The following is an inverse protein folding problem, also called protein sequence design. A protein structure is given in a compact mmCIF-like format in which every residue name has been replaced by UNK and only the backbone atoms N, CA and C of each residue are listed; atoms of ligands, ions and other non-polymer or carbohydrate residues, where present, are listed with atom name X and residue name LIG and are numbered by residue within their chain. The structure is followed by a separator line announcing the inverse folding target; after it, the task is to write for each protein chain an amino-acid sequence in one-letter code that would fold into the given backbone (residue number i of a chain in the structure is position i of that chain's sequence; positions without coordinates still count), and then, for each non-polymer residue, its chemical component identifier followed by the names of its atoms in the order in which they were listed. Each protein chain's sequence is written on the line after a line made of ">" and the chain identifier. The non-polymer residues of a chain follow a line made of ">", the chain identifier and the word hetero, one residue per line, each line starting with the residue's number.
data_IF_178773119386
#
_entry.id   IF_178773119386
#
_cell.length_a   1.000
_cell.length_b   1.000
_cell.length_c   1.000
_cell.angle_alpha   90.00
_cell.angle_beta   90.00
_cell.angle_gamma   90.00
#
_symmetry.space_group_name_H-M   'P 1'
#
loop_
_entity.id
_entity.type
_entity.pdbx_description
1 polymer ?
#
# COMPACT_ATOMS: atom_id res chain seq x y z
N UNK A 1 11.34 -1.74 -18.56
CA UNK A 1 10.50 -1.21 -17.32
C UNK A 1 9.53 -1.37 -18.10
N UNK A 2 8.00 -1.95 -17.16
CA UNK A 2 7.04 -2.27 -17.83
C UNK A 2 6.06 -1.24 -17.40
N UNK A 3 5.04 -0.97 -18.54
CA UNK A 3 4.09 0.40 -18.45
C UNK A 3 3.33 0.38 -16.67
N UNK A 4 3.33 -1.01 -16.97
CA UNK A 4 2.59 -0.80 -15.27
C UNK A 4 3.39 -0.34 -13.99
N UNK A 5 4.58 -0.73 -14.17
CA UNK A 5 5.58 -0.27 -12.47
C UNK A 5 5.86 1.32 -13.17
N UNK A 6 6.23 1.97 -14.20
CA UNK A 6 6.75 3.22 -14.15
C UNK A 6 5.22 4.32 -14.08
N UNK A 7 3.89 3.72 -14.16
CA UNK A 7 2.46 4.68 -13.85
C UNK A 7 2.72 3.90 -12.11
N UNK A 8 2.87 3.12 -11.40
CA UNK A 8 3.21 3.29 -9.93
C UNK A 8 4.23 4.14 -9.41
N UNK A 9 5.14 4.43 -10.16
CA UNK A 9 6.33 4.75 -10.01
C UNK A 9 5.67 6.05 -9.81
N UNK A 10 5.16 6.99 -10.70
CA UNK A 10 4.82 7.96 -10.73
C UNK A 10 3.80 8.39 -9.87
N UNK A 11 2.77 7.44 -9.54
CA UNK A 11 1.90 7.87 -8.41
C UNK A 11 2.99 7.84 -7.14
N UNK A 12 3.46 6.36 -6.61
CA UNK A 12 4.80 6.46 -5.43
C UNK A 12 5.12 7.84 -5.31
N UNK A 13 5.99 8.83 -6.06
CA UNK A 13 6.28 9.81 -6.37
C UNK A 13 5.80 10.91 -6.20
N UNK A 14 4.99 11.17 -6.76
CA UNK A 14 3.33 12.30 -6.30
C UNK A 14 2.74 12.16 -5.36
N UNK A 15 2.52 10.93 -4.46
CA UNK A 15 2.49 11.17 -3.33
C UNK A 15 3.07 11.47 -2.37
N UNK A 16 5.06 10.64 -2.06
CA UNK A 16 5.69 11.21 -1.28
C UNK A 16 6.39 12.82 -1.60
N UNK A 17 6.19 13.17 -2.74
CA UNK A 17 6.65 14.96 -2.80
C UNK A 17 6.09 15.55 -1.80
N UNK A 18 4.55 15.38 -1.57
CA UNK A 18 3.24 16.15 -0.95
C UNK A 18 2.54 15.66 0.35
N UNK A 19 4.05 14.39 1.16
CA UNK A 19 3.47 13.47 1.97
C UNK A 19 4.33 13.97 3.08
N UNK A 20 4.01 14.45 4.54
CA UNK A 20 5.25 14.89 5.54
C UNK A 20 4.38 13.77 6.26
N UNK A 21 5.42 12.32 6.89
CA UNK A 21 5.45 11.97 8.57
C UNK A 21 5.06 12.45 8.99
N UNK A 22 3.91 12.08 9.53
CA UNK A 22 3.44 12.24 11.21
C UNK A 22 3.32 10.88 11.81
N UNK A 23 3.03 11.19 13.21
CA UNK A 23 2.29 9.70 14.22
C UNK A 23 1.38 10.39 14.37
N UNK A 24 0.47 9.56 14.37
CA UNK A 24 -0.75 10.20 15.01
C UNK A 24 -1.11 9.58 16.37
N UNK A 25 -2.12 10.45 16.98
CA UNK A 25 -2.61 9.65 18.76
C UNK A 25 -3.48 9.51 18.46
N UNK A 26 -3.35 7.99 17.76
CA UNK A 26 -4.54 6.70 17.96
C UNK A 26 -4.44 6.41 16.33
N UNK A 27 -5.34 5.41 16.28
CA UNK A 27 -5.49 4.75 14.97
C UNK A 27 -6.70 5.06 14.40
N UNK A 28 -6.66 5.83 13.33
CA UNK A 28 -7.99 7.00 12.60
C UNK A 28 -7.18 6.68 11.22
N UNK A 29 -7.91 5.76 10.54
CA UNK A 29 -7.76 5.85 9.19
C UNK A 29 -8.39 6.73 8.28
N UNK A 30 -7.74 8.03 8.28
CA UNK A 30 -8.45 9.28 7.54
C UNK A 30 -8.03 9.08 5.90
N UNK A 31 -9.07 9.56 5.11
CA UNK A 31 -9.23 9.74 3.91
C UNK A 31 -9.03 10.80 3.50
N UNK A 32 -7.60 11.05 2.32
CA UNK A 32 -7.48 11.73 1.86
C UNK A 32 -8.80 12.89 1.34
N UNK A 33 -8.69 14.13 1.51
CA UNK A 33 -9.94 15.33 1.30
C UNK A 33 -10.49 15.00 -0.15
N UNK A 34 -11.22 15.56 -0.38
CA UNK A 34 -12.54 15.17 -1.47
C UNK A 34 -11.88 15.94 -2.25
N UNK A 35 -11.34 14.81 -4.04
CA UNK A 35 -11.03 15.59 -4.98
C UNK A 35 -9.28 15.76 -4.91
N UNK A 36 -8.83 15.02 -3.97
CA UNK A 36 -7.18 14.35 -3.85
C UNK A 36 -6.87 14.59 -5.58
N UNK A 37 -5.86 14.55 -5.81
CA UNK A 37 -4.97 14.27 -7.18
C UNK A 37 -3.62 14.33 -6.83
N UNK A 38 -3.18 14.11 -5.37
CA UNK A 38 -1.47 14.19 -5.17
C UNK A 38 -1.05 15.29 -5.11
N UNK A 39 -1.48 16.08 -5.35
CA UNK A 39 -0.69 17.69 -4.97
C UNK A 39 -1.24 18.57 -4.22
N UNK A 40 -1.97 17.82 -3.00
CA UNK A 40 -2.29 18.85 -1.74
C UNK A 40 -1.61 17.63 -1.09
N UNK A 41 -0.99 18.58 0.05
CA UNK A 41 -0.21 18.33 1.23
C UNK A 41 -1.01 17.59 2.63
N UNK A 42 -0.61 16.30 2.70
CA UNK A 42 -0.98 15.53 3.43
C UNK A 42 0.54 15.20 4.60
N UNK A 43 -0.27 15.07 5.84
CA UNK A 43 0.11 15.05 7.23
C UNK A 43 -0.33 13.83 7.81
N UNK A 44 -0.30 12.95 7.77
CA UNK A 44 -0.17 11.40 8.48
C UNK A 44 0.92 10.35 8.35
N UNK A 45 0.65 9.05 9.03
CA UNK A 45 1.53 8.09 8.73
C UNK A 45 0.95 7.14 7.29
N UNK A 46 1.59 5.62 7.73
CA UNK A 46 1.82 4.74 6.87
C UNK A 46 0.33 4.24 6.15
N UNK A 47 -0.86 4.62 7.22
CA UNK A 47 -2.13 4.26 6.43
C UNK A 47 -2.38 5.47 5.65
N UNK A 48 -2.53 6.42 5.95
CA UNK A 48 -2.57 7.86 4.97
C UNK A 48 -2.12 7.91 3.61
N UNK A 49 -0.81 7.42 4.01
CA UNK A 49 0.00 7.39 2.58
C UNK A 49 -0.60 6.21 1.21
N UNK A 50 -0.44 5.26 2.20
CA UNK A 50 -1.60 3.76 1.52
C UNK A 50 -2.88 4.65 1.24
N UNK A 51 -3.67 5.20 1.59
CA UNK A 51 -5.00 5.19 1.33
C UNK A 51 -4.92 6.51 -0.32
N UNK A 52 -3.96 7.50 -0.09
CA UNK A 52 -3.39 8.77 -1.22
C UNK A 52 -3.18 7.98 -2.26
N UNK A 53 -2.44 6.72 -2.67
CA UNK A 53 -1.71 5.58 -3.11
C UNK A 53 -2.92 5.13 -4.05
N UNK A 54 -4.34 4.25 -2.94
CA UNK A 54 -5.50 3.89 -3.62
C UNK A 54 -6.64 4.86 -4.10
N UNK A 55 -6.22 5.97 -3.61
CA UNK A 55 -7.40 7.02 -4.23
C UNK A 55 -6.82 6.94 -5.98
N UNK A 56 -5.28 7.34 -6.56
CA UNK A 56 -5.01 7.68 -7.31
C UNK A 56 -4.71 6.71 -8.44
N UNK A 57 -4.54 5.48 -7.67
CA UNK A 57 -4.70 4.16 -8.53
C UNK A 57 -6.14 3.46 -8.80
N UNK A 58 -7.13 4.51 -7.69
CA UNK A 58 -8.46 3.65 -8.42
C UNK A 58 -9.43 4.62 -9.29
N UNK A 59 -8.97 6.02 -9.79
CA UNK A 59 -8.76 6.82 -10.86
C UNK A 59 -8.27 6.43 -12.06
N UNK A 60 -7.26 5.49 -11.82
CA UNK A 60 -6.62 4.89 -13.33
C UNK A 60 -6.77 3.23 -13.22
N UNK A 61 -7.96 3.12 -12.90
CA UNK A 61 -8.52 2.11 -13.01
C UNK A 61 -7.81 1.18 -12.36
N UNK A 62 -6.73 0.66 -11.82
CA UNK A 62 -5.39 0.16 -11.33
C UNK A 62 -6.24 -0.31 -10.22
N UNK A 63 -6.23 -1.95 -10.26
CA UNK A 63 -6.81 -2.80 -9.11
C UNK A 63 -5.43 -3.26 -8.38
N UNK A 64 -5.72 -2.71 -6.84
CA UNK A 64 -4.66 -2.30 -5.66
C UNK A 64 -5.60 -3.24 -4.27
N UNK A 65 -4.31 -3.74 -3.21
CA UNK A 65 -4.74 -4.28 -2.13
C UNK A 65 -3.91 -2.75 -1.03
N UNK A 66 -4.42 -2.97 0.11
CA UNK A 66 -3.74 -3.10 1.29
C UNK A 66 -3.13 -4.28 1.58
N UNK A 67 -1.68 -4.17 2.40
CA UNK A 67 -1.22 -5.09 3.10
C UNK A 67 -0.50 -4.77 4.59
N UNK A 68 -0.95 -5.28 5.31
CA UNK A 68 -0.11 -5.00 6.93
C UNK A 68 0.34 -6.24 6.97
N UNK A 69 1.79 -5.61 7.38
CA UNK A 69 3.05 -6.28 7.44
C UNK A 69 3.74 -6.28 8.72
N UNK A 70 4.70 -6.54 9.47
CA UNK A 70 5.40 -6.36 10.44
C UNK A 70 6.88 -6.00 9.69
N UNK A 71 7.46 -5.27 9.97
CA UNK A 71 9.27 -4.98 9.87
C UNK A 71 9.41 -5.00 11.51
N UNK A 72 10.50 -6.33 12.08
CA UNK A 72 10.77 -6.29 13.26
C UNK A 72 9.81 -6.53 13.69
N UNK A 73 9.50 -5.70 14.40
CA UNK A 73 8.27 -5.38 15.72
C UNK A 73 7.27 -4.35 15.78
N UNK A 74 7.28 -3.92 14.50
CA UNK A 74 6.29 -2.66 13.98
C UNK A 74 5.45 -3.00 13.20
N UNK A 75 4.11 -2.75 13.22
CA UNK A 75 3.28 -2.94 12.29
C UNK A 75 3.56 -1.34 10.99
N UNK A 76 2.97 -2.39 9.92
CA UNK A 76 3.26 -1.20 8.84
C UNK A 76 2.22 -1.92 8.04
N UNK A 77 1.82 -0.76 7.33
CA UNK A 77 0.45 -0.94 5.97
C UNK A 77 1.54 -0.12 4.25
N UNK A 78 1.26 -1.26 3.74
CA UNK A 78 1.65 -0.81 2.59
C UNK A 78 0.12 -0.84 1.30
N UNK A 79 0.76 -0.59 0.02
CA UNK A 79 -0.27 -0.75 -1.16
C UNK A 79 0.72 -1.93 -1.96
N UNK A 80 -0.60 -3.27 -2.59
CA UNK A 80 0.13 -4.14 -3.09
C UNK A 80 -0.31 -3.96 -4.31
N UNK A 81 0.03 -4.03 -5.86
CA UNK A 81 -0.28 -3.87 -7.10
C UNK A 81 0.73 -5.26 -8.17
N UNK A 82 -0.46 -6.43 -8.28
CA UNK A 82 0.39 -7.42 -9.03
C UNK A 82 2.10 -7.76 -8.43
N UNK A 83 2.16 -7.73 -7.20
CA UNK A 83 3.46 -7.77 -6.61
C UNK A 83 4.31 -6.93 -6.69
N UNK A 84 4.03 -6.05 -6.87
CA UNK A 84 4.70 -4.31 -6.93
C UNK A 84 3.86 -3.51 -5.79
N UNK A 85 5.15 -3.18 -4.46
CA UNK A 85 4.46 -2.21 -3.07
C UNK A 85 5.03 -0.90 -3.11
N UNK A 86 4.22 -0.14 -2.92
CA UNK A 86 4.38 1.39 -2.87
C UNK A 86 3.90 1.26 -1.09
N UNK A 87 4.97 2.09 -0.92
CA UNK A 87 5.45 1.68 0.57
C UNK A 87 6.22 3.66 0.92
N UNK A 88 5.58 4.40 1.96
CA UNK A 88 6.21 5.46 2.50
C UNK A 88 7.48 5.48 3.08
N UNK A 89 8.56 3.83 3.82
CA UNK A 89 9.41 3.46 4.15
C UNK A 89 10.53 3.59 2.42
N UNK A 90 9.83 3.18 1.30
CA UNK A 90 10.63 3.25 0.20
C UNK A 90 10.96 4.38 -0.55
N UNK A 91 12.47 4.48 -1.47
CA UNK A 91 12.31 5.90 -2.47
C UNK A 91 11.48 5.44 -3.23
N UNK A 92 10.77 4.22 -3.48
CA UNK A 92 10.18 3.74 -4.82
C UNK A 92 9.44 2.80 -4.99
N UNK A 93 9.01 2.12 -5.95
CA UNK A 93 8.44 1.02 -6.30
C UNK A 93 9.07 -0.18 -6.11
N UNK A 94 8.83 -0.77 -5.02
CA UNK A 94 10.23 -2.33 -5.09
C UNK A 94 9.05 -3.41 -5.32
N UNK A 95 9.32 -4.63 -5.54
CA UNK A 95 8.85 -5.80 -5.90
C UNK A 95 8.82 -6.89 -4.62
N UNK A 96 7.81 -7.12 -4.33
CA UNK A 96 7.37 -7.78 -2.86
C UNK A 96 8.84 -9.06 -2.44
N UNK A 97 9.20 -9.53 -3.73
CA UNK A 97 10.54 -10.84 -3.60
C UNK A 97 11.57 -10.09 -2.93
N UNK A 98 11.70 -8.80 -3.25
CA UNK A 98 12.96 -8.04 -2.80
C UNK A 98 12.73 -7.38 -1.50
N UNK A 99 11.91 -7.50 -0.20
CA UNK A 99 11.55 -7.03 0.49
C UNK A 99 11.69 -8.15 1.61
N UNK A 100 12.69 -8.68 2.23
CA UNK A 100 13.03 -10.12 2.80
C UNK A 100 13.10 -9.65 4.41
N UNK A 101 13.22 -8.47 5.03
CA UNK A 101 12.34 -8.15 6.52
C UNK A 101 11.50 -7.77 6.29
N UNK A 102 10.08 -7.95 5.40
CA UNK A 102 8.97 -7.36 5.42
C UNK A 102 8.19 -9.08 5.95
N UNK A 103 7.55 -9.24 7.43
CA UNK A 103 6.29 -10.52 6.89
C UNK A 103 5.24 -9.72 7.05
N UNK A 104 4.65 -10.54 6.12
CA UNK A 104 3.40 -10.13 5.38
C UNK A 104 2.72 -10.96 5.87
N UNK A 105 1.41 -10.24 6.74
CA UNK A 105 0.35 -10.66 7.87
C UNK A 105 -0.96 -10.93 7.07
N UNK A 106 -1.60 -9.94 6.62
CA UNK A 106 -3.16 -9.86 6.00
C UNK A 106 -2.94 -8.86 4.90
N UNK A 107 -3.77 -9.37 4.08
CA UNK A 107 -4.39 -8.40 3.02
C UNK A 107 -5.65 -8.45 2.68
N UNK A 108 -6.13 -7.11 2.14
CA UNK A 108 -7.59 -6.38 1.97
C UNK A 108 -7.95 -7.18 0.97
N UNK A 109 -9.29 -7.04 0.70
CA UNK A 109 -9.50 -7.18 -0.90
C UNK A 109 -9.72 -5.38 -1.61
N UNK A 110 -10.36 -6.08 -2.67
CA UNK A 110 -9.57 -4.61 -3.72
C UNK A 110 -10.70 -4.04 -3.58
N UNK A 111 -12.04 -3.48 -2.92
CA UNK A 111 -12.82 -3.04 -2.72
C UNK A 111 -12.61 -2.51 -0.87
N UNK A 112 -13.32 -1.42 -0.81
CA UNK A 112 -13.95 -1.29 0.75
C UNK A 112 -14.61 -2.00 0.81
N UNK A 113 -14.74 -2.35 2.38
CA UNK A 113 -15.09 -3.48 3.21
C UNK A 113 -15.45 -4.92 2.91
N UNK A 114 -14.46 -4.90 1.73
CA UNK A 114 -13.92 -6.48 1.34
C UNK A 114 -13.34 -6.61 3.04
N UNK A 115 -13.53 -8.31 3.10
CA UNK A 115 -12.97 -9.46 4.52
C UNK A 115 -11.49 -8.82 3.94
N UNK A 116 -10.71 -8.69 4.76
CA UNK A 116 -9.21 -8.95 5.24
C UNK A 116 -9.24 -10.51 5.54
N UNK A 117 -8.17 -10.95 4.73
CA UNK A 117 -7.14 -12.31 4.56
C UNK A 117 -6.04 -12.60 4.99
N UNK A 118 -5.95 -13.75 5.88
CA UNK A 118 -4.55 -14.06 6.47
C UNK A 118 -3.54 -14.35 5.19
N UNK A 119 -2.62 -14.12 5.14
CA UNK A 119 -1.15 -14.62 4.19
C UNK A 119 -0.61 -16.15 4.87
N UNK A 120 -1.15 -16.95 4.46
CA UNK A 120 -0.15 -18.30 4.99
C UNK A 120 0.77 -18.67 4.09
N UNK A 121 2.18 -18.17 4.74
CA UNK A 121 3.57 -18.29 4.10
C UNK A 121 3.78 -19.85 3.82
N UNK A 122 3.93 -19.87 2.15
CA UNK A 122 4.64 -20.76 1.91
C UNK A 122 6.12 -20.22 1.28
N UNK A 123 6.64 -18.51 1.36
CA UNK A 123 7.68 -18.56 1.08
C UNK A 123 7.35 -16.69 0.80
N UNK A 124 8.69 -16.19 0.73
CA UNK A 124 8.71 -14.94 0.61
C UNK A 124 7.72 -13.86 0.18
N UNK A 125 7.37 -14.85 -0.60
CA UNK A 125 6.02 -14.07 -1.31
C UNK A 125 4.71 -13.63 -1.49
N UNK A 126 3.91 -12.72 -1.70
CA UNK A 126 2.40 -12.40 -1.57
C UNK A 126 1.60 -13.62 -1.72
N UNK A 127 1.18 -14.47 -1.57
CA UNK A 127 0.25 -15.49 -2.08
C UNK A 127 -0.71 -15.45 -1.47
N UNK A 128 -2.30 -15.28 -1.22
CA UNK A 128 -3.15 -14.95 -1.07
C UNK A 128 -3.34 -17.08 -1.00
N UNK A 129 -4.13 -17.37 0.06
CA UNK A 129 -4.12 -18.98 0.24
C UNK A 129 -5.47 -18.59 -0.73
N UNK A 130 -6.04 -19.57 -1.93
CA UNK A 130 -6.94 -19.85 -3.09
C UNK A 130 -8.04 -20.64 -1.90
N UNK A 131 -8.86 -19.93 -1.71
CA UNK A 131 -10.25 -20.96 -0.99
C UNK A 131 -10.51 -21.69 -2.00
N UNK A 132 -10.52 -22.63 -2.18
CA UNK A 132 -11.77 -23.41 -3.25
C UNK A 132 -13.30 -22.83 -2.88
N UNK A 133 -14.07 -22.81 -4.14
CA UNK A 133 -15.51 -22.24 -3.80
C UNK A 133 -16.37 -23.03 -2.53
#
# INVERSE_FOLDING_TARGET
>A
MSALKNELQYIHHTVSKHFVQANDEGESWDMPPEGYNGRQWLRDDCDGFCLACRVLLRERGIPSRLVYCELGRSGHLVVEVQGWILDLRQSGVVANTLLPNYRWLRISGYEAGEPWREIVNSGTTLQVAALNH
#
